data_IF_024958507167
#
_entry.id   IF_024958507167
#
_cell.length_a   1.000
_cell.length_b   1.000
_cell.length_c   1.000
_cell.angle_alpha   90.00
_cell.angle_beta   90.00
_cell.angle_gamma   90.00
#
_symmetry.space_group_name_H-M   'P 1'
#
loop_
_entity.id
_entity.type
_entity.pdbx_description
1 polymer ?
#
# COMPACT_ATOMS: atom_id res chain seq x y z
N UNK A 1 5.27 -29.63 37.22
CA UNK A 1 5.79 -28.94 36.01
C UNK A 1 6.00 -30.17 35.03
N UNK A 2 4.79 -29.30 33.90
CA UNK A 2 4.91 -30.05 32.45
C UNK A 2 5.21 -28.80 31.23
N UNK A 3 6.27 -28.21 31.10
CA UNK A 3 6.27 -27.21 30.12
C UNK A 3 5.94 -27.58 29.30
N UNK A 4 4.68 -27.22 28.63
CA UNK A 4 4.20 -27.38 27.11
C UNK A 4 5.57 -27.00 26.24
N UNK A 5 6.39 -27.35 25.27
CA UNK A 5 6.81 -27.31 23.83
C UNK A 5 5.50 -26.83 23.11
N UNK A 6 5.19 -25.09 22.91
CA UNK A 6 4.21 -24.88 21.29
C UNK A 6 5.57 -24.72 20.46
N UNK A 7 5.31 -25.61 19.97
CA UNK A 7 6.44 -25.54 18.28
C UNK A 7 5.71 -24.93 17.53
N UNK A 8 6.35 -23.92 17.25
CA UNK A 8 5.91 -23.06 16.14
C UNK A 8 5.82 -23.29 15.17
N UNK A 9 4.62 -24.37 14.48
CA UNK A 9 4.57 -24.81 13.50
C UNK A 9 4.56 -23.46 11.68
N UNK A 10 5.85 -23.41 11.75
CA UNK A 10 5.80 -22.48 10.66
C UNK A 10 4.73 -23.55 9.38
N UNK A 11 3.38 -22.91 9.04
CA UNK A 11 3.06 -23.43 8.20
C UNK A 11 3.76 -23.45 6.77
N UNK A 12 4.19 -24.48 6.35
CA UNK A 12 4.81 -24.46 5.15
C UNK A 12 3.99 -23.82 4.45
N UNK A 13 4.56 -23.33 3.54
CA UNK A 13 3.50 -22.44 1.77
C UNK A 13 3.96 -23.77 1.19
N UNK A 14 3.10 -25.06 0.90
CA UNK A 14 3.13 -25.76 -0.22
C UNK A 14 2.87 -24.83 -1.87
N UNK A 15 3.42 -25.34 -2.63
CA UNK A 15 3.48 -24.44 -3.92
C UNK A 15 2.08 -25.01 -4.47
N UNK A 16 1.13 -23.88 -4.84
CA UNK A 16 0.05 -23.87 -5.94
C UNK A 16 -0.31 -23.19 -6.78
N UNK A 17 -0.94 -24.41 -7.37
CA UNK A 17 -1.40 -23.69 -8.97
C UNK A 17 -2.12 -22.56 -8.39
N UNK A 18 -1.65 -20.81 -9.41
CA UNK A 18 -2.57 -20.05 -9.14
C UNK A 18 -4.08 -20.38 -10.31
N UNK A 19 -5.18 -19.69 -9.62
CA UNK A 19 -6.11 -20.27 -10.04
C UNK A 19 -6.65 -18.75 -10.38
N UNK A 20 -7.06 -19.11 -12.31
CA UNK A 20 -8.45 -17.75 -11.97
C UNK A 20 -8.23 -17.02 -13.58
N UNK A 21 -8.85 -16.55 -13.99
CA UNK A 21 -8.91 -15.74 -15.14
C UNK A 21 -7.78 -14.71 -15.32
N UNK A 22 -6.95 -14.13 -14.52
CA UNK A 22 -5.89 -12.98 -14.32
C UNK A 22 -4.61 -13.86 -13.66
N UNK A 23 -3.81 -13.94 -14.43
CA UNK A 23 -2.17 -14.04 -13.84
C UNK A 23 -1.53 -12.62 -13.53
N UNK A 24 -1.57 -12.08 -14.67
CA UNK A 24 -0.82 -10.19 -14.95
C UNK A 24 -1.79 -9.38 -15.18
N UNK A 25 -1.49 -7.85 -15.21
CA UNK A 25 -2.45 -7.22 -15.37
C UNK A 25 -1.54 -5.69 -15.24
N UNK A 26 -1.47 -5.16 -17.02
CA UNK A 26 -0.37 -3.92 -17.01
C UNK A 26 -1.19 -2.76 -17.14
N UNK A 27 -1.28 -1.68 -16.51
CA UNK A 27 -1.45 -0.60 -16.55
C UNK A 27 -0.61 0.34 -17.47
N UNK A 28 -1.14 1.21 -18.66
CA UNK A 28 -0.51 1.67 -18.94
C UNK A 28 -1.11 3.14 -19.59
N UNK A 29 -0.67 4.15 -20.23
CA UNK A 29 -0.66 5.83 -20.38
C UNK A 29 -1.50 5.99 -18.86
N UNK A 30 -0.85 5.75 -17.02
CA UNK A 30 -1.03 5.77 -16.20
C UNK A 30 -1.32 7.69 -16.00
N UNK A 31 -0.18 8.37 -16.45
CA UNK A 31 0.21 9.53 -16.34
C UNK A 31 -0.54 9.91 -17.40
N UNK A 32 0.28 11.29 -17.52
CA UNK A 32 -0.22 12.71 -18.06
C UNK A 32 -0.17 14.12 -17.29
N UNK A 33 -0.36 15.06 -17.88
CA UNK A 33 0.02 16.23 -17.35
C UNK A 33 -1.99 16.14 -16.83
N UNK A 34 -2.13 16.91 -15.46
CA UNK A 34 -3.29 17.27 -14.89
C UNK A 34 -2.93 18.15 -13.29
N UNK A 35 -4.52 17.75 -12.86
CA UNK A 35 -4.09 18.48 -11.65
C UNK A 35 -4.83 17.68 -9.95
N UNK A 36 -4.20 17.79 -9.15
CA UNK A 36 -5.23 17.03 -8.36
C UNK A 36 -5.24 18.31 -7.08
N UNK A 37 -6.32 18.24 -6.24
CA UNK A 37 -6.38 19.46 -4.48
C UNK A 37 -5.61 18.59 -3.40
N UNK A 38 -4.53 18.88 -3.58
CA UNK A 38 -3.33 18.44 -2.24
C UNK A 38 -3.68 19.39 -0.92
N UNK A 39 -3.90 18.68 0.24
CA UNK A 39 -4.27 19.51 1.35
C UNK A 39 -2.52 19.98 1.78
N UNK A 40 -2.83 21.38 2.13
CA UNK A 40 -2.24 22.47 2.74
C UNK A 40 -2.23 22.63 3.87
N UNK A 41 -3.53 22.91 4.64
CA UNK A 41 -3.80 22.84 6.03
C UNK A 41 -5.39 22.07 6.37
N UNK A 42 -5.16 21.65 7.76
CA UNK A 42 -6.41 21.20 8.30
C UNK A 42 -6.38 22.13 9.49
N UNK A 43 -7.97 22.29 9.61
CA UNK A 43 -8.11 23.78 10.83
C UNK A 43 -8.39 22.46 11.72
N UNK A 44 -8.10 22.45 13.01
CA UNK A 44 -8.26 21.77 13.87
C UNK A 44 -9.88 22.14 14.54
N UNK A 45 -10.74 21.05 15.11
CA UNK A 45 -12.28 21.88 15.70
C UNK A 45 -11.80 21.92 17.47
N UNK A 46 -12.83 22.59 17.88
CA UNK A 46 -12.71 23.12 19.39
C UNK A 46 -14.17 21.95 19.87
N UNK A 47 -13.61 21.21 21.10
CA UNK A 47 -14.42 20.35 21.31
C UNK A 47 -15.31 20.83 22.29
N UNK A 48 -16.93 20.64 22.07
CA UNK A 48 -17.60 19.49 21.81
C UNK A 48 -17.93 19.41 20.30
N UNK A 49 -17.73 20.55 19.35
CA UNK A 49 -18.30 21.02 18.08
C UNK A 49 -17.48 20.89 16.59
N UNK A 50 -17.14 19.94 15.84
CA UNK A 50 -16.21 20.75 14.84
C UNK A 50 -17.51 21.52 13.73
N UNK A 51 -17.16 22.31 14.15
CA UNK A 51 -18.54 23.60 13.59
C UNK A 51 -18.44 23.73 12.11
N UNK A 52 -19.28 23.71 11.65
CA UNK A 52 -19.72 24.13 10.13
C UNK A 52 -18.66 25.23 9.15
N UNK A 53 -19.00 26.00 9.65
CA UNK A 53 -18.37 27.02 8.69
C UNK A 53 -16.60 27.40 9.10
N UNK A 54 -16.23 26.70 9.46
CA UNK A 54 -14.60 26.50 9.38
C UNK A 54 -14.25 25.53 8.28
N UNK A 55 -13.15 26.09 7.31
CA UNK A 55 -12.68 25.30 6.56
C UNK A 55 -11.76 24.55 6.63
N UNK A 56 -12.58 22.97 7.27
CA UNK A 56 -11.59 21.49 7.93
C UNK A 56 -10.54 21.30 7.59
N UNK A 57 -10.75 20.86 5.82
CA UNK A 57 -9.82 20.83 4.84
C UNK A 57 -9.75 21.59 3.77
N UNK A 58 -8.10 22.49 3.91
CA UNK A 58 -7.73 23.54 3.02
C UNK A 58 -7.07 23.20 1.70
N UNK A 59 -7.50 22.93 0.78
CA UNK A 59 -7.10 22.34 -0.56
C UNK A 59 -6.53 23.30 -0.94
N UNK A 60 -4.99 23.02 -2.06
CA UNK A 60 -4.70 23.69 -3.19
C UNK A 60 -4.89 23.12 -4.14
N UNK A 61 -5.34 23.23 -5.36
CA UNK A 61 -4.84 22.79 -6.70
C UNK A 61 -3.56 22.59 -6.92
N UNK A 62 -2.43 21.49 -7.61
CA UNK A 62 -1.51 21.24 -7.85
C UNK A 62 -1.69 20.59 -9.42
N UNK A 63 -0.32 21.27 -10.05
CA UNK A 63 0.05 20.44 -11.00
C UNK A 63 0.66 19.55 -11.55
N UNK A 64 0.75 18.50 -11.88
CA UNK A 64 1.28 17.27 -12.57
C UNK A 64 1.30 16.72 -13.56
N UNK A 65 2.56 16.01 -13.99
CA UNK A 65 3.17 15.98 -15.57
C UNK A 65 4.34 14.89 -15.01
N UNK A 66 3.79 13.69 -16.04
CA UNK A 66 4.70 12.65 -15.63
C UNK A 66 4.33 11.05 -16.20
N UNK A 67 5.52 10.52 -17.05
CA UNK A 67 4.71 9.10 -17.26
C UNK A 67 3.51 8.37 -16.24
N UNK A 68 4.15 8.35 -14.81
CA UNK A 68 3.20 7.55 -14.26
C UNK A 68 2.71 8.56 -13.26
N UNK A 69 2.21 9.97 -13.38
CA UNK A 69 2.16 11.12 -12.44
C UNK A 69 0.46 10.83 -12.44
N UNK A 70 0.00 10.82 -10.98
CA UNK A 70 0.55 10.37 -9.61
C UNK A 70 1.59 9.78 -8.82
N UNK A 71 1.69 8.57 -9.67
CA UNK A 71 2.34 7.19 -8.71
C UNK A 71 3.82 7.23 -8.98
N UNK A 72 4.49 8.59 -9.46
CA UNK A 72 5.68 8.26 -9.36
C UNK A 72 6.49 9.55 -7.82
N UNK A 73 4.93 10.22 -7.05
CA UNK A 73 5.35 10.24 -6.09
C UNK A 73 5.29 9.82 -4.66
N UNK A 74 5.88 9.69 -3.52
CA UNK A 74 5.76 8.61 -2.48
C UNK A 74 4.54 8.36 -2.63
N UNK A 75 4.49 6.64 -2.40
CA UNK A 75 3.73 5.96 -1.98
C UNK A 75 3.63 5.25 -0.84
N UNK A 76 2.32 4.82 -0.42
CA UNK A 76 2.61 3.74 0.50
C UNK A 76 1.68 2.59 0.39
N UNK A 77 2.04 1.91 0.58
CA UNK A 77 1.32 0.62 0.87
C UNK A 77 0.07 0.11 2.03
N UNK A 78 -0.48 0.01 1.94
CA UNK A 78 -2.17 0.18 2.60
C UNK A 78 -2.52 -1.89 2.68
N UNK A 79 -2.80 -2.55 3.79
CA UNK A 79 -3.75 -3.95 4.00
C UNK A 79 -4.87 -3.83 4.70
N UNK A 80 -5.19 -4.50 4.18
CA UNK A 80 -6.65 -4.27 5.22
C UNK A 80 -7.07 -6.55 5.27
N UNK A 81 -7.19 -6.48 6.75
CA UNK A 81 -7.68 -7.96 6.96
C UNK A 81 -9.02 -8.36 6.64
N UNK A 82 -8.91 -9.44 6.59
CA UNK A 82 -7.84 -10.72 7.26
C UNK A 82 -6.94 -10.99 5.85
N UNK A 83 -5.38 -11.06 6.65
CA UNK A 83 -4.28 -11.25 5.90
C UNK A 83 -3.42 -12.19 7.07
N UNK A 84 -2.51 -13.17 6.23
CA UNK A 84 -1.34 -13.26 6.56
C UNK A 84 0.09 -12.61 6.06
N UNK A 85 1.12 -11.93 6.03
CA UNK A 85 1.98 -11.55 4.89
C UNK A 85 3.19 -12.09 6.02
N UNK A 86 4.10 -12.93 4.90
CA UNK A 86 4.94 -13.37 5.31
C UNK A 86 6.38 -13.16 4.96
N UNK A 87 6.63 -12.13 3.67
CA UNK A 87 7.40 -11.31 3.04
C UNK A 87 6.92 -10.08 2.74
N UNK A 88 7.79 -9.11 2.95
CA UNK A 88 7.86 -8.21 1.83
C UNK A 88 9.49 -7.57 1.70
N UNK A 89 9.37 -7.02 0.51
CA UNK A 89 10.44 -6.51 -0.30
C UNK A 89 9.96 -5.60 -1.06
N UNK A 90 10.90 -3.96 -0.59
CA UNK A 90 10.67 -3.25 -2.08
C UNK A 90 11.97 -2.86 -2.28
N UNK A 91 12.14 -2.92 -3.57
CA UNK A 91 13.05 -2.59 -5.12
C UNK A 91 13.45 -1.29 -5.67
N UNK A 92 14.24 -0.67 -5.81
CA UNK A 92 14.10 0.66 -6.37
C UNK A 92 15.43 1.00 -7.43
N UNK A 93 15.26 1.14 -8.62
CA UNK A 93 16.88 1.37 -9.40
C UNK A 93 17.74 2.69 -8.25
N UNK A 94 18.83 2.39 -8.88
CA UNK A 94 19.92 3.65 -8.45
C UNK A 94 20.74 3.96 -9.59
N UNK A 95 20.05 5.12 -9.81
CA UNK A 95 20.63 5.77 -11.15
C UNK A 95 20.15 5.49 -12.33
N UNK A 96 21.11 4.99 -12.83
CA UNK A 96 20.51 4.69 -14.70
C UNK A 96 20.56 3.35 -14.61
N UNK A 97 20.51 2.65 -13.55
CA UNK A 97 21.03 0.82 -13.46
C UNK A 97 20.23 0.02 -13.74
N UNK A 98 20.32 -0.80 -15.14
CA UNK A 98 19.85 -2.22 -15.59
C UNK A 98 19.61 -2.84 -14.13
N UNK A 99 19.21 -2.70 -13.05
CA UNK A 99 19.26 -3.67 -11.61
C UNK A 99 18.58 -2.81 -10.58
N UNK A 100 17.82 -3.33 -10.17
CA UNK A 100 16.69 -2.65 -8.81
C UNK A 100 17.27 -3.24 -7.31
N UNK A 101 17.68 -2.65 -6.87
CA UNK A 101 18.20 -2.62 -5.37
C UNK A 101 16.86 -2.95 -4.03
N UNK A 102 17.16 -4.25 -3.44
CA UNK A 102 16.68 -4.05 -2.02
C UNK A 102 16.86 -2.95 -1.58
N UNK A 103 15.82 -2.07 -0.95
CA UNK A 103 15.72 -0.80 -0.32
C UNK A 103 15.23 -1.00 0.81
N UNK A 104 14.07 -2.08 1.45
CA UNK A 104 13.18 -2.20 2.39
C UNK A 104 12.77 -3.53 2.26
N UNK A 105 12.60 -4.04 3.82
CA UNK A 105 12.17 -5.87 3.72
C UNK A 105 11.82 -5.76 5.04
N UNK A 106 10.93 -6.76 5.28
CA UNK A 106 10.52 -7.59 6.32
C UNK A 106 10.07 -8.75 6.29
N UNK A 107 9.80 -9.56 7.09
CA UNK A 107 9.39 -11.24 7.56
C UNK A 107 9.03 -10.89 9.23
N UNK A 108 8.05 -11.73 9.72
CA UNK A 108 7.35 -11.93 10.91
C UNK A 108 8.44 -12.19 11.72
N UNK A 109 8.66 -11.98 12.94
CA UNK A 109 9.39 -12.23 14.03
C UNK A 109 11.00 -11.58 14.05
N UNK A 110 10.74 -10.77 13.19
CA UNK A 110 11.90 -9.94 12.73
C UNK A 110 11.96 -8.33 12.87
N UNK A 111 12.66 -7.44 13.05
CA UNK A 111 13.18 -6.04 12.64
C UNK A 111 12.61 -5.45 11.41
N UNK A 112 11.96 -4.54 11.29
CA UNK A 112 12.15 -4.31 9.80
C UNK A 112 12.94 -3.53 9.13
N UNK A 113 13.48 -3.61 7.71
CA UNK A 113 14.64 -2.70 7.51
C UNK A 113 14.49 -1.87 6.61
N UNK A 114 14.23 -0.61 6.56
CA UNK A 114 13.95 0.71 6.15
C UNK A 114 12.38 0.83 6.00
N UNK A 115 11.26 0.16 6.68
CA UNK A 115 10.37 0.18 6.96
C UNK A 115 9.22 0.30 7.91
N UNK A 116 8.45 1.02 8.13
CA UNK A 116 7.57 0.65 9.57
C UNK A 116 6.40 0.54 8.81
N UNK A 117 5.68 -0.37 10.37
CA UNK A 117 4.01 -0.49 10.34
C UNK A 117 3.36 1.02 10.71
N UNK A 118 2.65 1.27 10.12
CA UNK A 118 1.87 2.08 11.03
C UNK A 118 -0.08 1.76 10.45
N UNK A 119 -0.80 2.65 11.51
CA UNK A 119 -2.01 2.31 10.87
C UNK A 119 -2.76 3.40 11.27
N UNK A 120 -4.45 4.05 11.09
CA UNK A 120 -5.07 4.62 11.26
C UNK A 120 -5.45 5.27 12.41
N UNK A 121 -4.88 4.97 13.98
CA UNK A 121 -5.35 5.32 15.00
C UNK A 121 -4.72 6.40 16.08
N UNK A 122 -4.26 7.39 14.81
CA UNK A 122 -3.57 8.81 16.07
C UNK A 122 -4.57 9.20 16.53
N UNK A 123 -3.97 9.83 17.84
CA UNK A 123 -4.63 10.08 19.65
C UNK A 123 -4.38 9.24 20.47
N UNK A 124 -3.79 8.14 19.96
CA UNK A 124 -3.94 6.75 21.00
C UNK A 124 -2.17 7.20 21.61
N UNK A 125 -1.22 6.14 21.49
CA UNK A 125 0.18 6.69 21.91
C UNK A 125 1.06 6.87 20.78
N UNK A 126 0.95 7.32 19.75
CA UNK A 126 1.66 7.85 18.71
C UNK A 126 0.55 8.83 17.92
N UNK A 127 0.60 9.36 16.87
CA UNK A 127 -0.30 10.33 16.11
C UNK A 127 -0.96 11.42 17.05
N UNK A 128 -2.07 11.90 16.21
CA UNK A 128 -2.71 13.36 16.66
C UNK A 128 -4.40 12.13 16.48
N UNK A 129 -5.12 12.86 17.22
CA UNK A 129 -6.67 12.97 17.03
C UNK A 129 -7.30 14.42 16.91
N UNK A 130 -8.35 14.28 16.28
CA UNK A 130 -8.97 16.24 16.21
C UNK A 130 -10.05 15.76 15.95
N UNK A 131 -11.32 16.59 16.64
CA UNK A 131 -12.64 16.34 15.97
C UNK A 131 -13.00 16.51 14.74
N UNK A 132 -12.37 17.25 13.98
CA UNK A 132 -12.59 17.86 12.75
C UNK A 132 -12.10 16.43 11.86
N UNK A 133 -10.91 16.31 11.72
CA UNK A 133 -10.01 15.47 10.99
C UNK A 133 -9.70 13.87 11.95
N UNK A 134 -10.42 13.77 12.66
CA UNK A 134 -10.46 12.24 13.52
C UNK A 134 -9.13 12.06 13.15
N UNK A 135 -8.67 10.48 13.57
CA UNK A 135 -7.16 9.82 13.54
C UNK A 135 -6.61 9.96 12.62
N UNK A 136 -5.24 10.46 12.93
CA UNK A 136 -4.03 10.93 12.18
C UNK A 136 -3.69 9.10 11.88
N UNK A 137 -2.72 9.27 11.08
CA UNK A 137 -1.54 7.75 10.98
C UNK A 137 -1.22 7.52 12.28
N UNK A 138 -0.50 6.60 12.77
CA UNK A 138 0.42 6.48 14.10
C UNK A 138 1.37 5.32 13.80
N UNK A 139 2.15 4.88 14.69
CA UNK A 139 2.92 4.14 14.55
C UNK A 139 2.05 2.71 15.32
N UNK A 140 1.72 1.27 14.41
CA UNK A 140 0.90 0.16 14.54
C UNK A 140 1.95 -0.90 15.71
N UNK A 141 1.30 -1.18 16.85
CA UNK A 141 1.58 -2.58 17.72
C UNK A 141 1.66 -3.77 16.43
N UNK A 142 2.23 -4.76 17.68
CA UNK A 142 2.89 -6.16 17.09
C UNK A 142 1.92 -6.61 16.57
N UNK A 143 0.55 -6.86 16.98
CA UNK A 143 -0.53 -7.85 16.52
C UNK A 143 -1.39 -6.54 15.64
N UNK A 144 -0.84 -5.26 15.17
CA UNK A 144 -1.62 -4.40 14.35
C UNK A 144 -3.17 -3.91 15.17
N UNK A 145 -3.18 -3.98 16.05
CA UNK A 145 -4.57 -3.58 16.59
C UNK A 145 -4.77 -2.03 17.32
N UNK A 146 -3.72 -1.81 17.72
CA UNK A 146 -3.40 -0.56 18.79
C UNK A 146 -2.30 0.39 17.93
N UNK A 147 -1.91 1.49 18.24
CA UNK A 147 -0.86 2.65 18.35
C UNK A 147 0.01 1.86 19.42
N UNK A 148 1.33 2.63 19.00
CA UNK A 148 2.00 2.43 19.73
C UNK A 148 3.06 3.64 19.83
N UNK A 149 4.12 3.92 20.81
CA UNK A 149 4.45 5.36 21.10
C UNK A 149 6.41 5.09 19.81
N UNK A 150 6.60 4.08 19.45
CA UNK A 150 7.71 3.90 18.74
C UNK A 150 7.98 3.38 17.33
N UNK A 151 8.67 3.89 16.24
CA UNK A 151 8.10 3.23 14.91
C UNK A 151 9.01 1.72 15.42
N UNK A 152 8.24 0.27 15.06
CA UNK A 152 8.67 -0.49 15.45
C UNK A 152 8.88 -1.13 16.49
N UNK A 153 8.37 -0.73 17.50
CA UNK A 153 8.97 -1.37 18.70
C UNK A 153 8.22 -2.33 19.83
N UNK A 154 7.55 -2.98 18.74
CA UNK A 154 7.37 -4.41 18.85
C UNK A 154 7.42 -5.61 17.58
N UNK A 155 8.07 -6.56 17.71
CA UNK A 155 8.25 -7.93 16.43
C UNK A 155 6.54 -8.11 16.31
N UNK A 156 6.36 -8.14 15.20
CA UNK A 156 5.34 -8.50 14.66
C UNK A 156 4.85 -9.91 14.02
N UNK A 157 3.61 -10.45 13.92
CA UNK A 157 3.46 -11.73 13.93
C UNK A 157 3.59 -12.14 12.66
N UNK A 158 2.91 -10.87 11.84
CA UNK A 158 2.45 -10.95 9.92
C UNK A 158 0.63 -11.90 9.97
N UNK A 159 -0.08 -11.90 11.25
CA UNK A 159 -1.35 -11.78 10.91
C UNK A 159 -1.79 -10.83 11.48
N UNK A 160 -2.91 -10.06 10.30
CA UNK A 160 -3.70 -8.88 10.15
C UNK A 160 -4.75 -9.05 10.61
N UNK A 161 -5.72 -9.23 11.43
CA UNK A 161 -7.27 -9.70 11.58
C UNK A 161 -8.37 -9.11 10.93
N UNK A 162 -9.18 -9.44 10.50
CA UNK A 162 -10.38 -9.15 10.05
C UNK A 162 -10.55 -7.58 11.01
N UNK A 163 -11.13 -6.34 10.09
CA UNK A 163 -11.75 -5.62 10.36
C UNK A 163 -10.12 -4.36 10.91
N UNK A 164 -9.06 -5.03 10.84
CA UNK A 164 -8.04 -4.38 11.27
C UNK A 164 -6.97 -3.32 9.41
N UNK A 165 -6.33 -2.61 9.80
CA UNK A 165 -6.05 -2.12 8.81
C UNK A 165 -4.57 -1.40 9.09
N UNK A 166 -3.20 -1.77 8.26
CA UNK A 166 -2.09 -1.10 8.40
C UNK A 166 -1.54 -0.49 7.21
N UNK A 167 -0.93 0.46 6.80
CA UNK A 167 0.15 0.66 5.63
C UNK A 167 1.81 0.98 6.11
N UNK A 168 2.45 0.44 4.82
CA UNK A 168 3.75 0.81 5.17
C UNK A 168 4.51 1.88 4.55
N UNK A 169 5.26 2.55 5.48
CA UNK A 169 6.28 3.42 4.81
C UNK A 169 7.66 3.11 5.36
N UNK A 170 8.66 4.43 4.73
CA UNK A 170 10.32 4.31 4.96
C UNK A 170 10.21 4.09 6.42
N UNK A 171 11.59 4.28 6.78
CA UNK A 171 11.77 4.43 8.28
C UNK A 171 12.09 5.72 8.57
N UNK A 172 12.23 6.57 7.72
CA UNK A 172 12.45 8.28 7.68
C UNK A 172 10.99 9.11 8.37
N UNK A 173 10.56 9.52 8.99
CA UNK A 173 9.82 10.46 8.97
C UNK A 173 10.22 12.03 8.99
N UNK A 174 8.75 12.47 8.82
CA UNK A 174 8.72 13.71 8.12
C UNK A 174 8.87 14.70 9.12
N UNK A 175 10.33 15.65 8.53
CA UNK A 175 11.07 16.78 9.65
C UNK A 175 11.11 17.62 9.06
N UNK A 176 10.86 19.11 9.92
CA UNK A 176 11.93 20.31 8.82
C UNK A 176 12.59 20.52 8.24
N UNK A 177 13.66 19.33 8.69
CA UNK A 177 14.80 18.83 8.01
C UNK A 177 15.11 18.11 6.03
N UNK A 178 13.88 17.13 6.68
CA UNK A 178 13.27 16.14 5.72
C UNK A 178 12.22 16.28 5.49
N UNK A 179 11.39 17.49 4.97
CA UNK A 179 10.05 17.37 5.11
C UNK A 179 9.37 16.64 3.92
N UNK A 180 8.28 15.74 4.48
CA UNK A 180 7.25 14.98 3.51
C UNK A 180 6.54 16.37 2.41
N UNK A 181 6.07 15.97 1.40
CA UNK A 181 5.43 16.20 0.23
C UNK A 181 4.01 16.71 0.43
N UNK A 182 3.35 17.74 0.49
CA UNK A 182 2.48 18.38 1.15
C UNK A 182 2.20 18.34 2.49
N UNK A 183 0.94 18.49 3.33
CA UNK A 183 0.84 18.37 3.98
C UNK A 183 0.95 17.19 5.26
N UNK A 184 1.36 16.84 6.15
CA UNK A 184 1.19 16.05 7.13
C UNK A 184 1.14 16.18 8.44
N UNK A 185 0.10 15.50 9.42
CA UNK A 185 0.35 15.90 10.42
C UNK A 185 0.73 14.92 11.76
N UNK A 186 0.76 14.79 12.58
CA UNK A 186 1.17 13.90 13.91
C UNK A 186 2.57 13.08 13.22
N UNK A 187 2.37 11.56 13.48
CA UNK A 187 3.39 10.95 12.80
C UNK A 187 2.71 10.52 11.99
N UNK A 188 4.29 11.13 11.07
CA UNK A 188 3.94 10.84 9.24
C UNK A 188 5.60 10.23 8.73
N UNK A 189 6.00 9.39 7.89
CA UNK A 189 6.84 8.83 7.35
C UNK A 189 6.87 9.45 6.10
N UNK A 190 8.21 8.94 5.41
CA UNK A 190 8.40 9.35 3.87
C UNK A 190 8.48 7.84 2.99
N UNK A 191 7.09 8.21 2.27
CA UNK A 191 6.97 6.65 1.29
C UNK A 191 8.35 6.43 0.10
N UNK A 192 7.97 5.54 -0.58
CA UNK A 192 8.66 5.14 -1.97
C UNK A 192 8.47 6.26 -2.95
N UNK A 193 8.74 7.15 -3.66
CA UNK A 193 8.86 7.74 -4.81
C UNK A 193 9.97 6.41 -6.10
N UNK A 194 9.07 7.10 -6.99
CA UNK A 194 9.79 7.28 -8.78
C UNK A 194 9.35 5.76 -8.85
N UNK A 195 10.26 5.14 -9.92
CA UNK A 195 10.09 3.48 -9.64
C UNK A 195 10.54 2.92 -8.96
N UNK A 196 9.44 1.48 -8.17
CA UNK A 196 9.85 0.67 -7.17
C UNK A 196 9.17 -0.61 -7.86
N UNK A 197 9.53 -1.63 -6.99
CA UNK A 197 8.77 -2.69 -7.51
C UNK A 197 8.59 -2.94 -5.52
N UNK A 198 7.36 -3.80 -5.33
CA UNK A 198 7.00 -4.21 -4.19
C UNK A 198 6.60 -5.58 -4.69
N UNK A 199 7.49 -6.93 -3.66
CA UNK A 199 6.97 -8.50 -3.30
C UNK A 199 6.47 -8.51 -2.16
N UNK A 200 5.40 -9.42 -2.06
CA UNK A 200 4.49 -9.39 -1.06
C UNK A 200 4.53 -11.12 -1.15
N UNK A 201 4.86 -11.55 0.00
CA UNK A 201 4.28 -13.13 0.04
C UNK A 201 2.98 -12.88 1.38
N UNK A 202 2.08 -13.78 0.81
CA UNK A 202 1.03 -13.66 1.59
C UNK A 202 0.13 -14.61 1.65
N UNK A 203 -1.21 -15.23 2.56
CA UNK A 203 -2.42 -15.30 2.49
C UNK A 203 -3.76 -14.39 2.68
N UNK A 204 -4.23 -14.65 2.01
CA UNK A 204 -5.90 -14.07 2.30
C UNK A 204 -6.77 -14.62 2.58
N UNK A 205 -6.75 -15.32 3.98
CA UNK A 205 -8.37 -16.55 4.10
C UNK A 205 -9.41 -15.49 4.38
N UNK A 206 -10.81 -16.79 3.99
CA UNK A 206 -11.46 -15.95 4.37
C UNK A 206 -11.99 -15.61 6.26
N UNK A 207 -12.65 -14.72 6.81
CA UNK A 207 -12.47 -14.43 7.99
C UNK A 207 -13.44 -13.06 8.34
N UNK A 208 -14.45 -12.61 9.15
CA UNK A 208 -15.17 -11.63 9.37
C UNK A 208 -16.46 -11.46 8.22
N UNK A 209 -16.71 -10.41 8.22
CA UNK A 209 -17.65 -9.56 6.96
C UNK A 209 -16.58 -8.91 6.24
N UNK A 210 -15.14 -8.47 6.52
CA UNK A 210 -14.33 -7.87 6.10
C UNK A 210 -13.50 -8.35 4.42
N UNK A 211 -13.38 -7.77 3.52
CA UNK A 211 -12.55 -8.00 2.15
C UNK A 211 -11.10 -7.64 3.07
N UNK A 212 -10.32 -8.40 1.58
CA UNK A 212 -8.76 -8.40 2.44
C UNK A 212 -8.31 -7.61 0.86
N UNK A 213 -7.59 -6.75 1.32
CA UNK A 213 -7.40 -5.46 0.50
C UNK A 213 -5.52 -5.29 0.66
N UNK A 214 -4.65 -4.93 -0.74
CA UNK A 214 -3.69 -4.15 -0.53
C UNK A 214 -4.13 -3.09 -1.64
N UNK A 215 -3.47 -2.14 -1.36
CA UNK A 215 -3.75 -1.02 -2.13
C UNK A 215 -2.81 -0.19 -2.03
N UNK A 216 -1.95 0.38 -3.16
CA UNK A 216 -0.84 1.77 -3.20
C UNK A 216 -1.62 3.03 -3.52
N UNK A 217 -1.60 3.99 -2.24
CA UNK A 217 -1.82 5.20 -1.80
C UNK A 217 -0.88 6.37 -2.28
N UNK A 218 -0.89 7.09 -2.79
CA UNK A 218 -0.24 8.68 -2.72
C UNK A 218 -0.04 8.67 -1.10
N UNK A 219 1.13 8.81 -0.42
CA UNK A 219 1.84 8.70 0.92
C UNK A 219 0.88 10.78 1.16
N UNK A 220 0.47 11.30 1.10
CA UNK A 220 0.07 12.37 0.76
C UNK A 220 -1.25 11.97 2.04
N UNK A 221 -2.30 10.34 1.65
CA UNK A 221 -3.51 10.36 1.89
C UNK A 221 -3.58 10.05 2.90
N UNK A 222 -2.36 9.38 3.81
CA UNK A 222 -1.90 8.85 5.00
C UNK A 222 -2.09 9.53 6.25
N UNK A 223 -0.78 10.64 5.51
CA UNK A 223 -0.10 11.67 6.19
C UNK A 223 -0.94 12.84 6.90
N UNK A 224 -2.39 13.15 6.32
CA UNK A 224 -3.15 13.89 6.31
C UNK A 224 -4.58 13.32 6.89
N UNK A 225 -4.99 12.62 6.52
CA UNK A 225 -6.29 11.83 7.46
C UNK A 225 -6.40 11.09 6.12
N UNK A 226 -6.64 9.43 5.99
CA UNK A 226 -6.97 8.61 5.21
C UNK A 226 -8.28 8.38 4.83
N UNK A 227 -9.13 8.65 6.14
CA UNK A 227 -10.67 8.43 6.29
C UNK A 227 -11.08 9.79 6.11
N UNK A 228 -10.00 10.90 5.91
CA UNK A 228 -10.77 12.16 6.29
C UNK A 228 -10.51 13.25 4.76
N UNK A 229 -9.77 14.12 5.49
CA UNK A 229 -9.14 15.39 4.43
C UNK A 229 -8.07 14.68 3.94
N UNK A 230 -8.21 14.23 3.02
CA UNK A 230 -7.07 14.16 1.82
C UNK A 230 -7.33 14.28 0.57
N UNK A 231 -6.27 13.97 -0.32
CA UNK A 231 -5.95 14.11 -1.53
C UNK A 231 -6.78 13.14 -2.47
N UNK A 232 -7.24 11.58 -1.80
CA UNK A 232 -7.25 10.44 -2.57
C UNK A 232 -7.68 10.39 -4.00
N UNK A 233 -9.41 11.45 -3.87
CA UNK A 233 -10.19 11.73 -4.98
C UNK A 233 -10.82 10.48 -5.53
N UNK A 234 -11.87 9.85 -5.16
CA UNK A 234 -12.67 8.50 -6.09
C UNK A 234 -13.32 9.00 -7.42
N UNK A 235 -13.22 8.87 -8.50
CA UNK A 235 -14.12 9.60 -9.56
C UNK A 235 -13.86 10.92 -10.03
N UNK A 236 -14.17 11.29 -11.20
CA UNK A 236 -14.40 13.28 -11.26
C UNK A 236 -14.39 14.21 -10.20
N UNK A 237 -13.61 15.21 -9.95
CA UNK A 237 -12.88 15.11 -11.01
C UNK A 237 -11.31 14.47 -10.36
N UNK A 238 -11.22 13.46 -9.83
CA UNK A 238 -10.08 12.52 -9.57
C UNK A 238 -9.60 13.31 -8.41
N UNK A 239 -8.10 12.33 -8.24
CA UNK A 239 -6.94 13.15 -6.94
C UNK A 239 -5.79 12.38 -7.32
N UNK A 240 -5.03 12.09 -5.66
CA UNK A 240 -4.05 12.57 -5.93
C UNK A 240 -3.40 10.87 -5.88
N UNK A 241 -4.10 10.15 -6.23
CA UNK A 241 -3.68 8.51 -6.78
C UNK A 241 -3.79 7.34 -5.80
N UNK A 242 -4.47 6.40 -6.20
CA UNK A 242 -4.81 5.11 -5.24
C UNK A 242 -4.71 3.99 -6.59
N UNK A 243 -4.15 2.60 -6.69
CA UNK A 243 -4.33 1.86 -6.98
C UNK A 243 -4.56 0.23 -5.68
N UNK A 244 -5.52 -0.44 -6.33
CA UNK A 244 -5.92 -1.56 -5.54
C UNK A 244 -5.09 -2.40 -6.42
N UNK A 245 -4.08 -2.94 -5.82
CA UNK A 245 -3.41 -4.27 -6.00
C UNK A 245 -3.73 -5.16 -6.04
N UNK A 246 -4.82 -5.52 -5.19
CA UNK A 246 -5.59 -6.51 -5.20
C UNK A 246 -6.80 -6.54 -4.08
N UNK A 247 -7.71 -6.45 -4.25
CA UNK A 247 -8.97 -5.68 -3.67
C UNK A 247 -10.24 -7.00 -3.47
N UNK A 248 -10.48 -7.86 -2.40
CA UNK A 248 -11.88 -8.86 -2.87
C UNK A 248 -13.28 -8.15 -2.13
N UNK A 249 -14.23 -7.61 -3.43
CA UNK A 249 -15.58 -7.06 -3.16
C UNK A 249 -16.63 -7.55 -1.90
N UNK A 250 -16.74 -7.25 -0.77
CA UNK A 250 -17.33 -7.46 0.49
C UNK A 250 -18.53 -8.21 0.23
N UNK A 251 -19.59 -6.51 -0.97
CA UNK A 251 -20.94 -7.03 -1.41
C UNK A 251 -21.18 -7.48 -2.83
N UNK A 252 -19.93 -8.21 -2.79
CA UNK A 252 -19.99 -9.00 -4.20
C UNK A 252 -19.36 -10.53 -4.08
N UNK A 253 -18.87 -11.15 -4.88
CA UNK A 253 -17.97 -12.42 -4.65
C UNK A 253 -16.47 -12.29 -4.37
N UNK A 254 -17.03 -12.37 -2.54
CA UNK A 254 -15.58 -12.18 -1.96
C UNK A 254 -14.22 -13.60 -2.03
N UNK A 255 -14.53 -14.49 -3.02
CA UNK A 255 -13.41 -15.71 -3.66
C UNK A 255 -12.90 -15.02 -5.02
N UNK A 256 -13.27 -13.76 -5.19
CA UNK A 256 -12.44 -13.16 -6.39
C UNK A 256 -12.01 -11.84 -5.90
N UNK A 257 -10.91 -11.26 -6.39
CA UNK A 257 -10.31 -9.77 -6.29
C UNK A 257 -10.05 -9.37 -7.43
N UNK A 258 -10.00 -8.24 -7.21
CA UNK A 258 -9.72 -7.48 -8.67
C UNK A 258 -8.46 -5.81 -8.57
N UNK A 259 -8.25 -5.64 -9.43
CA UNK A 259 -7.62 -4.38 -9.92
C UNK A 259 -7.89 -3.00 -9.88
N UNK A 260 -7.80 -2.01 -9.53
CA UNK A 260 -8.66 -0.48 -9.96
C UNK A 260 -7.59 0.37 -9.82
N UNK A 261 -7.26 1.24 -10.69
CA UNK A 261 -6.66 2.58 -10.30
C UNK A 261 -7.88 3.78 -10.29
N UNK A 262 -7.04 4.30 -9.82
CA UNK A 262 -7.89 5.83 -9.41
C UNK A 262 -6.81 7.44 -9.23
N UNK A 263 -7.20 7.97 -10.57
CA UNK A 263 -6.30 9.39 -10.17
C UNK A 263 -6.84 10.70 -10.72
N UNK A 264 -6.31 11.74 -11.26
CA UNK A 264 -6.44 12.75 -11.41
C UNK A 264 -7.38 13.10 -13.20
N UNK A 265 -7.12 11.83 -13.63
CA UNK A 265 -8.13 11.42 -15.44
C UNK A 265 -8.95 9.85 -15.07
N UNK A 266 -9.24 10.14 -13.62
CA UNK A 266 -10.31 9.05 -13.53
C UNK A 266 -9.94 8.04 -12.69
N UNK A 267 -11.11 6.99 -13.28
CA UNK A 267 -11.28 5.34 -12.83
C UNK A 267 -10.96 4.42 -13.99
N UNK A 268 -10.50 3.60 -13.74
CA UNK A 268 -10.15 2.33 -14.59
C UNK A 268 -9.34 1.13 -13.98
N UNK A 269 -10.07 -0.47 -14.63
CA UNK A 269 -9.59 -1.33 -14.05
C UNK A 269 -9.50 -2.83 -14.56
N UNK A 270 -9.74 -4.03 -13.60
CA UNK A 270 -9.73 -5.38 -14.62
C UNK A 270 -11.00 -5.20 -15.19
N UNK A 271 -12.48 -4.64 -14.23
CA UNK A 271 -13.68 -4.86 -14.52
C UNK A 271 -13.80 -6.27 -13.96
N UNK A 272 -15.28 -6.34 -14.35
CA UNK A 272 -15.94 -8.13 -13.56
C UNK A 272 -15.37 -9.20 -14.12
N UNK A 273 -15.23 -9.14 -15.29
CA UNK A 273 -14.59 -10.38 -16.12
C UNK A 273 -13.31 -11.20 -15.82
N UNK A 274 -12.26 -10.07 -15.22
CA UNK A 274 -11.11 -10.09 -15.22
C UNK A 274 -10.82 -10.73 -13.35
N UNK A 275 -10.13 -11.27 -12.66
CA UNK A 275 -9.97 -11.62 -11.59
C UNK A 275 -8.52 -12.23 -11.22
N UNK A 276 -8.17 -12.39 -10.03
CA UNK A 276 -7.59 -12.86 -9.01
C UNK A 276 -8.51 -14.01 -7.99
N UNK A 277 -8.69 -15.51 -8.31
CA UNK A 277 -9.13 -16.18 -6.91
C UNK A 277 -8.31 -15.36 -5.31
N UNK A 278 -9.16 -15.15 -4.64
CA UNK A 278 -8.97 -14.99 -3.77
C UNK A 278 -7.61 -15.91 -3.14
N UNK A 279 -6.60 -14.94 -2.70
CA UNK A 279 -5.36 -16.34 -2.34
C UNK A 279 -5.57 -16.70 -1.01
N UNK A 280 -6.07 -17.76 -0.49
CA UNK A 280 -6.44 -18.15 0.32
C UNK A 280 -5.38 -19.24 0.75
N UNK A 281 -4.65 -19.47 0.11
CA UNK A 281 -3.10 -20.33 0.01
C UNK A 281 -1.98 -19.20 0.02
N UNK A 282 -0.91 -19.74 0.47
CA UNK A 282 0.47 -18.68 -0.11
C UNK A 282 0.54 -18.74 -1.84
N UNK A 283 0.63 -17.26 -1.74
CA UNK A 283 1.24 -16.40 -3.03
C UNK A 283 2.25 -15.41 -3.04
N UNK A 284 2.98 -15.15 -3.60
CA UNK A 284 3.52 -13.81 -3.97
C UNK A 284 3.00 -13.03 -4.72
N UNK A 285 2.52 -11.99 -4.45
CA UNK A 285 2.01 -10.47 -4.77
C UNK A 285 3.14 -9.84 -5.33
N UNK A 286 3.57 -9.37 -7.12
CA UNK A 286 4.43 -8.01 -7.07
C UNK A 286 3.35 -7.00 -8.02
N UNK A 287 4.17 -6.22 -7.64
CA UNK A 287 4.05 -4.46 -8.10
C UNK A 287 4.87 -3.89 -8.33
N UNK A 288 4.86 -3.58 -9.97
CA UNK A 288 6.04 -2.61 -10.71
C UNK A 288 5.19 -1.58 -10.77
N UNK A 289 6.09 -0.39 -10.46
CA UNK A 289 5.82 0.61 -10.95
C UNK A 289 7.38 1.40 -11.76
N UNK A 290 7.30 0.97 -13.21
CA UNK A 290 8.46 1.86 -13.73
C UNK A 290 8.26 3.08 -14.63
N UNK A 291 8.57 3.94 -14.10
CA UNK A 291 8.46 5.36 -14.70
C UNK A 291 9.15 5.40 -15.94
N UNK A 292 10.44 4.90 -16.10
CA UNK A 292 11.18 4.90 -17.30
C UNK A 292 10.04 3.98 -18.54
N UNK A 293 9.37 3.02 -18.51
CA UNK A 293 8.86 2.26 -19.02
C UNK A 293 6.88 2.64 -19.10
N UNK A 294 6.80 3.68 -18.42
CA UNK A 294 5.56 3.88 -18.40
C UNK A 294 4.31 2.91 -18.30
N UNK A 295 4.52 2.26 -17.10
CA UNK A 295 3.50 1.06 -17.08
C UNK A 295 3.98 0.65 -15.33
N UNK A 296 2.17 0.22 -14.99
CA UNK A 296 2.28 -0.72 -13.68
C UNK A 296 1.85 -2.04 -14.12
N UNK A 297 2.77 -2.48 -13.71
CA UNK A 297 2.72 -4.62 -13.65
C UNK A 297 2.49 -4.76 -12.32
N UNK A 298 1.07 -5.35 -12.47
CA UNK A 298 0.62 -6.27 -11.59
C UNK A 298 1.22 -8.02 -12.07
N UNK A 299 1.23 -8.79 -10.83
CA UNK A 299 1.39 -10.25 -10.77
C UNK A 299 1.36 -10.73 -9.65
N UNK A 300 0.64 -12.26 -10.71
CA UNK A 300 0.81 -13.11 -8.99
C UNK A 300 1.62 -14.33 -9.37
N UNK A 301 2.06 -14.06 -8.34
CA UNK A 301 3.16 -15.95 -8.65
C UNK A 301 3.27 -17.01 -7.81
N UNK A 302 3.44 -18.57 -8.04
CA UNK A 302 3.85 -19.32 -7.00
C UNK A 302 5.21 -18.75 -5.77
N UNK A 303 5.07 -19.20 -4.70
CA UNK A 303 6.13 -19.18 -3.59
C UNK A 303 7.44 -19.29 -4.45
N UNK A 304 7.36 -20.43 -4.69
CA UNK A 304 8.84 -21.07 -5.43
C UNK A 304 9.50 -19.79 -6.81
N UNK A 305 8.87 -19.44 -6.82
CA UNK A 305 9.29 -18.42 -8.33
C UNK A 305 9.74 -16.69 -8.07
N UNK A 306 9.82 -16.05 -7.05
CA UNK A 306 10.54 -15.17 -6.12
C UNK A 306 10.60 -16.07 -4.64
N UNK A 307 12.35 -14.88 -4.85
CA UNK A 307 13.24 -15.24 -3.82
C UNK A 307 13.78 -13.58 -2.74
N UNK A 308 12.81 -14.00 -1.78
CA UNK A 308 12.73 -13.20 -0.77
C UNK A 308 14.61 -12.61 -0.31
N UNK A 309 15.29 -13.59 -0.29
CA UNK A 309 16.59 -13.19 0.01
C UNK A 309 17.54 -12.55 -1.10
N UNK A 310 17.17 -12.31 -2.16
CA UNK A 310 18.28 -12.20 -3.13
C UNK A 310 17.99 -10.28 -2.44
N UNK A 311 19.20 -9.74 -2.80
CA UNK A 311 19.56 -8.44 -2.57
C UNK A 311 19.52 -7.28 -3.84
N UNK A 312 18.90 -7.64 -4.71
CA UNK A 312 18.64 -7.26 -5.95
C UNK A 312 17.69 -8.04 -7.68
N UNK A 313 17.09 -7.18 -8.09
CA UNK A 313 16.37 -7.71 -8.98
C UNK A 313 17.17 -7.40 -10.73
N UNK A 314 17.85 -8.39 -11.10
CA UNK A 314 18.72 -7.98 -12.19
C UNK A 314 17.69 -7.25 -13.85
N UNK A 315 18.55 -6.86 -14.90
CA UNK A 315 17.56 -6.46 -16.38
C UNK A 315 16.76 -7.80 -16.39
N UNK A 316 17.40 -8.77 -16.43
CA UNK A 316 16.58 -10.18 -17.29
C UNK A 316 16.02 -10.54 -16.36
N UNK A 317 15.47 -10.70 -14.91
CA UNK A 317 14.20 -10.88 -13.76
C UNK A 317 13.52 -9.67 -14.13
N UNK A 318 13.46 -8.54 -14.68
CA UNK A 318 13.05 -7.86 -14.36
C UNK A 318 11.78 -7.69 -16.00
N UNK A 319 12.31 -7.34 -16.84
CA UNK A 319 11.85 -7.60 -17.92
C UNK A 319 11.05 -9.54 -18.41
N UNK A 320 11.61 -9.91 -17.54
CA UNK A 320 10.76 -11.02 -17.58
C UNK A 320 9.34 -11.41 -17.05
N UNK A 321 9.37 -10.34 -15.51
CA UNK A 321 8.24 -9.98 -15.30
C UNK A 321 7.60 -8.65 -15.94
N UNK A 322 8.26 -8.16 -16.28
CA UNK A 322 7.35 -7.04 -17.27
C UNK A 322 6.40 -7.52 -18.36
N UNK A 323 6.72 -8.63 -19.40
CA UNK A 323 6.41 -9.61 -20.17
C UNK A 323 5.35 -10.35 -19.95
N UNK A 324 5.31 -10.52 -18.25
CA UNK A 324 4.07 -11.61 -18.08
C UNK A 324 2.56 -11.04 -19.14
N UNK A 325 2.13 -12.53 -19.76
CA UNK A 325 1.47 -12.17 -20.61
C UNK A 325 0.21 -12.30 -19.51
N UNK A 326 -0.93 -11.42 -19.85
CA UNK A 326 -1.73 -10.69 -19.06
C UNK A 326 -3.07 -9.75 -19.77
N UNK A 327 -3.97 -9.30 -18.85
CA UNK A 327 -4.58 -8.15 -19.35
C UNK A 327 -3.88 -6.96 -19.49
N UNK A 328 -4.37 -6.38 -20.46
CA UNK A 328 -3.74 -4.42 -20.57
C UNK A 328 -4.64 -3.94 -20.47
N UNK A 329 -4.35 -2.74 -19.66
CA UNK A 329 -5.95 -2.18 -19.24
C UNK A 329 -5.27 -0.16 -19.65
N UNK A 330 -5.72 0.16 -20.47
CA UNK A 330 -5.11 1.39 -20.54
C UNK A 330 -5.60 2.35 -20.07
N UNK A 331 -5.10 3.56 -19.59
CA UNK A 331 -5.49 4.89 -18.81
C UNK A 331 -5.82 5.61 -20.12
N UNK A 332 -6.83 5.86 -20.30
CA UNK A 332 -7.41 7.18 -21.41
C UNK A 332 -7.77 8.49 -20.41
#
# INVERSE_FOLDING_TARGET
MRYALAGLVALLCSDVALAGSLNSVTYTHVGGSGSYEQVTHMQPGVWPSCTANIQKCVKKSVQVSGKLAPFDDELTFAFSGPMRLRNIAVYQPTGKATAWNKVSSWSPSRKPTNLVFMNNMGGGKSGEWDICAGASQSYASGDWTKSVARPNEQLFSGWLQPGYEINIMTDKPCSSKLPCRGFARGTANHGWAGSKLIAIELEAPYGGNDGSSIWALNAQVVRSAQYGCNCRGMGSPGGCGEIDLMETLVSGNTSRAFSEIYSFKGATGTGSNHWWDRPVQCTVFIAIFDVEKDLIQLMRLPTNKFSFSSSKINEAQLLKMLKSQGLVVPFH
#
